data_IF_046745796281
#
_entry.id   IF_046745796281
#
_cell.length_a   1.000
_cell.length_b   1.000
_cell.length_c   1.000
_cell.angle_alpha   90.00
_cell.angle_beta   90.00
_cell.angle_gamma   90.00
#
_symmetry.space_group_name_H-M   'P 1'
#
loop_
_entity.id
_entity.type
_entity.pdbx_description
1 polymer ?
#
# COMPACT_ATOMS: atom_id res chain seq x y z
N UNK A 1 -18.27 -11.23 3.35
CA UNK A 1 -17.00 -11.66 4.32
C UNK A 1 -17.74 -10.43 5.75
N UNK A 2 -17.03 -11.04 6.87
CA UNK A 2 -16.85 -10.09 8.02
C UNK A 2 -15.80 -9.31 8.11
N UNK A 3 -16.71 -8.27 8.45
CA UNK A 3 -16.11 -6.89 8.49
C UNK A 3 -14.35 -7.49 8.76
N UNK A 4 -14.80 -7.70 10.35
CA UNK A 4 -12.94 -7.99 11.00
C UNK A 4 -11.99 -8.43 10.16
N UNK A 5 -12.64 -9.91 9.57
CA UNK A 5 -11.66 -10.18 8.71
C UNK A 5 -11.17 -9.29 7.74
N UNK A 6 -11.85 -8.22 7.62
CA UNK A 6 -11.02 -7.79 6.56
C UNK A 6 -10.42 -6.49 6.39
N UNK A 7 -10.68 -5.96 8.11
CA UNK A 7 -9.17 -5.07 8.76
C UNK A 7 -7.94 -6.38 9.28
N UNK A 8 -8.37 -7.29 9.26
CA UNK A 8 -7.07 -8.14 9.52
C UNK A 8 -6.48 -8.43 7.93
N UNK A 9 -7.10 -8.79 6.70
CA UNK A 9 -6.22 -8.84 5.78
C UNK A 9 -5.62 -7.56 5.63
N UNK A 10 -6.14 -6.17 5.55
CA UNK A 10 -5.55 -4.77 5.66
C UNK A 10 -4.25 -4.58 6.35
N UNK A 11 -4.18 -4.98 7.58
CA UNK A 11 -3.11 -4.75 8.68
C UNK A 11 -2.32 -6.31 8.00
N UNK A 12 -2.63 -7.40 7.81
CA UNK A 12 -1.24 -8.12 7.63
C UNK A 12 -0.52 -7.93 6.16
N UNK A 13 -1.79 -7.37 5.09
CA UNK A 13 -1.19 -6.83 3.71
C UNK A 13 0.23 -5.53 4.02
N UNK A 14 -0.65 -4.49 4.84
CA UNK A 14 0.42 -3.20 5.02
C UNK A 14 1.99 -4.19 5.84
N UNK A 15 1.35 -5.14 7.16
CA UNK A 15 2.62 -5.15 7.93
C UNK A 15 3.31 -5.68 7.15
N UNK A 16 2.98 -7.04 6.08
CA UNK A 16 4.07 -7.61 5.23
C UNK A 16 4.33 -6.68 4.31
N UNK A 17 3.83 -5.70 3.93
CA UNK A 17 4.45 -4.56 2.69
C UNK A 17 5.88 -3.98 3.73
N UNK A 18 5.76 -3.49 4.72
CA UNK A 18 6.93 -3.03 5.38
C UNK A 18 7.54 -3.40 5.99
N UNK A 19 7.72 -4.72 5.55
CA UNK A 19 9.59 -5.96 5.11
C UNK A 19 10.11 -5.78 4.24
N UNK A 20 9.73 -4.76 3.38
CA UNK A 20 10.18 -4.57 2.19
C UNK A 20 12.28 -4.37 2.14
N UNK A 21 12.19 -2.97 3.16
CA UNK A 21 13.38 -2.94 3.16
C UNK A 21 14.66 -4.13 3.41
N UNK A 22 13.82 -4.74 4.55
CA UNK A 22 14.15 -6.40 5.15
C UNK A 22 15.42 -6.71 3.83
N UNK A 23 14.78 -7.01 2.82
CA UNK A 23 14.98 -8.48 2.05
C UNK A 23 15.89 -7.18 0.15
N UNK A 24 15.15 -6.04 0.48
CA UNK A 24 16.01 -4.87 -0.76
C UNK A 24 16.94 -4.64 -0.31
N UNK A 25 17.69 -3.91 0.87
CA UNK A 25 18.42 -3.34 1.36
C UNK A 25 19.96 -4.35 1.18
N UNK A 26 19.93 -5.34 1.80
CA UNK A 26 20.94 -6.55 1.31
C UNK A 26 21.21 -6.42 -0.15
N UNK A 27 20.07 -6.79 -1.14
CA UNK A 27 20.28 -7.00 -2.34
C UNK A 27 21.17 -5.76 -3.27
N UNK A 28 20.53 -4.72 -2.80
CA UNK A 28 21.09 -3.58 -3.18
C UNK A 28 22.30 -3.23 -2.91
N UNK A 29 22.60 -3.40 -1.58
CA UNK A 29 24.25 -3.58 -0.94
C UNK A 29 25.42 -4.86 -2.48
N UNK A 30 24.55 -5.57 -2.69
CA UNK A 30 25.62 -6.13 -3.52
C UNK A 30 25.39 -5.61 -4.99
N UNK A 31 25.11 -4.63 -5.27
CA UNK A 31 25.54 -3.66 -6.63
C UNK A 31 24.10 -4.07 -7.46
N UNK A 32 22.62 -4.54 -6.83
CA UNK A 32 21.82 -4.68 -7.49
C UNK A 32 20.84 -3.30 -7.71
N UNK A 33 20.58 -2.86 -9.47
CA UNK A 33 19.44 -2.00 -9.38
C UNK A 33 18.37 -2.01 -9.29
N UNK A 34 17.06 -0.80 -8.47
CA UNK A 34 15.80 -1.26 -8.04
C UNK A 34 15.24 -1.17 -8.82
N UNK A 35 15.22 -1.32 -10.57
CA UNK A 35 14.41 -1.46 -11.68
C UNK A 35 14.74 -3.35 -11.51
N UNK A 36 16.02 -3.75 -11.33
CA UNK A 36 16.25 -5.35 -11.78
C UNK A 36 15.41 -6.09 -10.53
N UNK A 37 15.57 -5.57 -9.13
CA UNK A 37 14.88 -5.84 -7.77
C UNK A 37 13.36 -6.23 -7.72
N UNK A 38 12.62 -5.10 -9.02
CA UNK A 38 12.03 -4.84 -8.63
C UNK A 38 10.90 -5.59 -9.89
N UNK A 39 12.09 -5.65 -10.65
CA UNK A 39 11.41 -6.75 -12.14
C UNK A 39 11.34 -8.38 -11.31
N UNK A 40 12.57 -8.72 -10.80
CA UNK A 40 12.34 -10.19 -10.00
C UNK A 40 11.54 -10.02 -9.13
N UNK A 41 11.25 -9.15 -8.18
CA UNK A 41 10.13 -9.55 -7.26
C UNK A 41 8.81 -9.65 -7.86
N UNK A 42 8.19 -9.07 -8.87
CA UNK A 42 7.00 -8.71 -9.63
C UNK A 42 7.01 -10.26 -10.57
N UNK A 43 8.16 -10.80 -11.01
CA UNK A 43 7.64 -11.60 -11.29
C UNK A 43 7.73 -12.94 -10.69
N UNK A 44 8.80 -13.29 -9.92
CA UNK A 44 8.77 -14.15 -8.76
C UNK A 44 7.68 -14.50 -8.22
N UNK A 45 6.82 -13.06 -7.57
CA UNK A 45 5.52 -13.29 -7.66
C UNK A 45 4.59 -13.77 -7.78
N UNK A 46 4.23 -13.52 -9.77
CA UNK A 46 3.35 -13.81 -10.12
C UNK A 46 3.67 -15.17 -10.62
N UNK A 47 5.09 -15.92 -10.65
CA UNK A 47 5.46 -17.25 -10.58
C UNK A 47 4.48 -17.87 -9.49
N UNK A 48 4.97 -17.51 -8.33
CA UNK A 48 3.87 -18.48 -7.28
C UNK A 48 2.57 -18.13 -7.04
N UNK A 49 2.07 -16.92 -7.33
CA UNK A 49 0.44 -16.82 -7.57
C UNK A 49 -0.41 -17.90 -8.85
N UNK A 50 0.80 -18.29 -10.13
CA UNK A 50 0.19 -18.80 -10.97
C UNK A 50 0.14 -20.46 -10.42
N UNK A 51 1.05 -20.61 -9.37
CA UNK A 51 1.10 -21.99 -8.82
C UNK A 51 0.10 -22.35 -8.10
N UNK A 52 0.17 -21.18 -7.04
CA UNK A 52 -1.35 -21.19 -6.38
C UNK A 52 -2.66 -21.15 -7.25
N UNK A 53 -2.93 -20.73 -8.31
CA UNK A 53 -3.89 -20.95 -9.17
C UNK A 53 -4.00 -22.31 -9.77
N UNK A 54 -2.83 -22.97 -9.91
CA UNK A 54 -3.03 -24.61 -10.62
C UNK A 54 -3.10 -25.34 -9.49
N UNK A 55 -2.83 -25.28 -8.55
CA UNK A 55 -2.94 -25.96 -6.98
C UNK A 55 -4.36 -25.59 -6.63
N UNK A 56 -4.86 -24.81 -6.75
CA UNK A 56 -6.52 -24.03 -6.68
C UNK A 56 -7.61 -24.39 -7.43
N UNK A 57 -6.79 -24.53 -8.25
CA UNK A 57 -7.54 -25.30 -10.06
C UNK A 57 -8.32 -23.61 -10.43
N UNK A 58 -8.11 -22.45 -10.26
CA UNK A 58 -8.73 -21.30 -10.40
C UNK A 58 -8.41 -21.19 -11.90
N UNK A 59 -9.15 -20.58 -12.61
CA UNK A 59 -9.44 -20.60 -14.43
C UNK A 59 -8.23 -19.62 -14.43
N UNK A 60 -7.36 -19.51 -15.67
CA UNK A 60 -6.90 -18.58 -16.17
C UNK A 60 -7.30 -17.41 -17.02
N UNK A 61 -8.54 -18.17 -18.06
CA UNK A 61 -9.01 -17.34 -19.18
C UNK A 61 -9.40 -16.14 -18.37
N UNK A 62 -9.22 -15.47 -19.71
CA UNK A 62 -9.02 -13.87 -18.97
C UNK A 62 -9.92 -13.09 -20.40
N UNK A 63 -11.26 -12.60 -20.46
CA UNK A 63 -11.42 -11.34 -21.21
C UNK A 63 -10.76 -10.60 -22.27
N UNK A 64 -10.94 -9.93 -23.45
CA UNK A 64 -10.20 -8.72 -23.48
C UNK A 64 -10.51 -7.90 -23.04
N UNK A 65 -11.94 -7.56 -22.10
CA UNK A 65 -12.18 -6.15 -21.78
C UNK A 65 -11.56 -6.14 -20.43
N UNK A 66 -11.55 -7.73 -19.82
CA UNK A 66 -10.70 -7.68 -18.33
C UNK A 66 -9.37 -7.46 -18.30
N UNK A 67 -8.72 -7.92 -19.77
CA UNK A 67 -7.45 -7.97 -19.67
C UNK A 67 -7.14 -6.29 -19.69
N UNK A 68 -7.73 -5.67 -20.45
CA UNK A 68 -7.31 -4.06 -20.92
C UNK A 68 -7.72 -3.53 -19.10
N UNK A 69 -8.37 -3.53 -18.34
CA UNK A 69 -8.17 -3.42 -16.94
C UNK A 69 -7.16 -3.86 -16.04
N UNK A 70 -6.69 -5.08 -15.96
CA UNK A 70 -5.48 -5.44 -15.49
C UNK A 70 -4.39 -5.31 -16.29
N UNK A 71 -4.48 -4.72 -17.28
CA UNK A 71 -2.74 -4.06 -17.67
C UNK A 71 -2.93 -2.73 -17.08
N UNK A 72 -4.31 -1.96 -17.13
CA UNK A 72 -4.02 -0.59 -16.36
C UNK A 72 -4.13 -0.59 -15.39
N UNK A 73 -4.64 -1.46 -14.20
CA UNK A 73 -4.60 -2.18 -12.99
C UNK A 73 -2.53 -2.37 -12.44
N UNK A 74 -2.03 -2.75 -13.88
CA UNK A 74 -0.56 -3.07 -13.59
C UNK A 74 0.56 -1.78 -14.20
N UNK A 75 0.20 -1.02 -14.78
CA UNK A 75 0.33 0.17 -15.01
C UNK A 75 0.61 1.17 -13.56
N UNK A 76 -0.45 1.37 -13.01
CA UNK A 76 -0.77 2.41 -11.95
C UNK A 76 -0.31 1.77 -10.92
N UNK A 77 -0.15 0.42 -10.81
CA UNK A 77 0.86 -0.62 -9.40
C UNK A 77 2.46 -0.04 -9.81
N UNK A 78 3.19 -0.21 -10.93
CA UNK A 78 4.09 0.09 -11.44
C UNK A 78 4.54 1.52 -11.42
N UNK A 79 3.88 2.51 -12.22
CA UNK A 79 3.90 4.02 -12.00
C UNK A 79 3.73 4.52 -10.72
N UNK A 80 3.45 3.63 -9.52
CA UNK A 80 3.42 4.29 -7.98
C UNK A 80 4.81 3.79 -7.47
N UNK A 81 5.45 2.25 -8.25
CA UNK A 81 6.61 1.81 -7.19
C UNK A 81 7.48 3.00 -8.16
N UNK A 82 7.35 2.73 -9.52
CA UNK A 82 9.21 3.46 -10.44
C UNK A 82 8.96 4.82 -9.76
N UNK A 83 7.89 5.69 -9.34
CA UNK A 83 7.91 7.15 -9.41
C UNK A 83 8.44 7.49 -7.87
N UNK A 84 8.23 6.63 -7.10
CA UNK A 84 8.92 6.48 -5.58
C UNK A 84 10.17 6.52 -5.85
N UNK A 85 10.68 5.32 -6.42
CA UNK A 85 11.86 4.86 -6.49
C UNK A 85 12.95 6.52 -7.07
N UNK A 86 12.61 6.79 -8.38
CA UNK A 86 12.76 7.81 -8.95
C UNK A 86 13.14 9.37 -8.08
N UNK A 87 11.80 9.38 -6.89
CA UNK A 87 12.23 10.55 -6.09
C UNK A 87 12.96 10.55 -5.58
N UNK A 88 13.28 9.32 -5.05
CA UNK A 88 14.63 8.95 -3.98
C UNK A 88 15.60 9.59 -4.47
N UNK A 89 15.85 9.63 -5.88
CA UNK A 89 17.52 10.55 -6.21
C UNK A 89 17.17 11.96 -6.25
N UNK A 90 15.86 12.78 -5.92
CA UNK A 90 15.80 14.03 -5.48
C UNK A 90 15.40 14.32 -4.27
N UNK A 91 15.21 13.61 -3.21
CA UNK A 91 15.28 13.48 -1.76
C UNK A 91 15.29 12.43 -1.14
N UNK A 92 15.44 12.68 0.68
CA UNK A 92 15.50 11.43 1.21
C UNK A 92 14.43 10.68 1.28
N UNK A 93 14.79 9.42 1.53
CA UNK A 93 13.44 8.06 1.06
C UNK A 93 12.60 8.46 2.49
N UNK A 94 12.94 8.94 3.52
CA UNK A 94 11.70 9.32 4.84
C UNK A 94 10.94 10.39 4.19
N UNK A 95 11.58 10.98 3.38
CA UNK A 95 10.78 12.08 3.13
C UNK A 95 9.46 11.56 2.19
N UNK A 96 10.31 11.24 0.76
CA UNK A 96 9.83 10.29 -0.10
C UNK A 96 8.73 9.56 0.68
N UNK A 97 8.56 8.35 1.05
CA UNK A 97 7.74 7.73 1.89
C UNK A 97 6.64 8.41 2.50
N UNK A 98 7.24 9.54 3.41
CA UNK A 98 5.81 10.38 4.09
C UNK A 98 4.83 11.34 2.90
N UNK A 99 5.30 11.71 1.79
CA UNK A 99 5.05 12.16 1.40
C UNK A 99 4.13 11.68 0.32
N UNK A 100 4.46 10.11 0.08
CA UNK A 100 4.15 8.92 -0.71
C UNK A 100 2.92 8.55 0.14
N UNK A 101 2.79 8.40 1.18
CA UNK A 101 1.72 8.31 2.27
C UNK A 101 0.65 9.16 2.48
N UNK A 102 0.75 10.09 1.88
CA UNK A 102 -0.90 10.93 1.17
C UNK A 102 -1.57 10.37 0.47
N UNK A 103 -1.66 9.17 -0.36
CA UNK A 103 -1.99 8.27 -0.94
C UNK A 103 -3.38 7.96 0.03
N UNK A 104 -3.99 7.77 1.05
CA UNK A 104 -5.04 8.28 1.55
C UNK A 104 -5.82 8.95 1.42
N UNK A 105 -5.39 10.28 1.22
CA UNK A 105 -6.26 11.36 1.16
C UNK A 105 -6.18 11.17 -0.06
N UNK A 106 -5.43 11.28 -1.09
CA UNK A 106 -6.22 10.85 -2.46
C UNK A 106 -7.57 9.73 -2.71
N UNK A 107 -7.29 8.48 -2.27
CA UNK A 107 -8.20 7.59 -2.31
C UNK A 107 -9.68 8.10 -1.80
N UNK A 108 -9.25 8.86 -0.60
CA UNK A 108 -10.89 9.58 -0.42
C UNK A 108 -11.41 10.83 -1.05
N UNK A 109 -10.38 11.38 -1.62
CA UNK A 109 -10.72 12.57 -2.40
C UNK A 109 -11.45 11.72 -3.56
N UNK A 110 -10.57 10.75 -4.04
CA UNK A 110 -11.65 10.38 -5.64
C UNK A 110 -12.93 9.41 -5.33
N UNK A 111 -12.77 8.73 -3.83
CA UNK A 111 -14.21 7.80 -3.66
C UNK A 111 -15.32 9.06 -3.25
N UNK A 112 -14.62 10.35 -2.69
CA UNK A 112 -15.95 11.73 -2.25
C UNK A 112 -16.14 12.31 -3.45
N UNK A 113 -15.22 12.20 -4.58
CA UNK A 113 -15.95 13.24 -5.78
C UNK A 113 -16.47 12.55 -6.89
N UNK A 114 -15.73 11.41 -7.36
CA UNK A 114 -16.20 10.34 -8.34
C UNK A 114 -17.23 9.59 -8.16
N UNK A 115 -17.36 9.33 -6.63
CA UNK A 115 -18.53 7.99 -6.01
C UNK A 115 -18.75 8.72 -5.13
N UNK A 116 -19.36 10.00 -5.18
CA UNK A 116 -20.24 10.66 -4.19
C UNK A 116 -20.40 10.22 -2.51
N UNK A 117 -19.55 9.18 -2.36
CA UNK A 117 -19.49 8.74 -0.95
C UNK A 117 -18.49 9.88 0.20
N UNK A 118 -18.99 10.10 0.82
CA UNK A 118 -18.86 11.13 2.12
C UNK A 118 -18.04 10.26 3.43
N UNK A 119 -16.96 10.61 3.27
CA UNK A 119 -15.71 9.84 4.65
C UNK A 119 -16.68 9.99 6.06
N UNK A 120 -16.35 8.86 7.32
CA UNK A 120 -17.12 9.12 8.17
C UNK A 120 -15.90 10.35 8.81
N UNK A 121 -16.53 10.70 10.08
CA UNK A 121 -15.58 11.87 10.57
C UNK A 121 -14.46 11.09 11.60
N UNK A 122 -14.86 10.01 11.47
CA UNK A 122 -13.41 8.58 12.04
C UNK A 122 -12.92 8.46 11.03
N UNK A 123 -13.02 8.50 10.03
CA UNK A 123 -12.04 8.23 8.93
C UNK A 123 -11.56 9.45 8.66
N UNK A 124 -11.52 10.70 8.52
CA UNK A 124 -10.71 12.22 8.42
C UNK A 124 -9.91 12.22 9.66
N UNK A 125 -10.15 11.71 11.00
CA UNK A 125 -10.03 11.91 12.12
C UNK A 125 -8.43 11.13 12.13
N UNK A 126 -9.15 9.92 11.53
CA UNK A 126 -8.00 8.73 11.40
C UNK A 126 -6.87 9.28 10.46
N UNK A 127 -7.03 9.42 9.33
CA UNK A 127 -6.24 9.68 8.47
C UNK A 127 -5.23 11.15 9.14
N UNK A 128 -5.91 11.77 9.77
CA UNK A 128 -4.75 13.36 10.60
C UNK A 128 -4.17 12.52 11.33
N UNK A 129 -4.39 11.64 12.06
CA UNK A 129 -3.58 10.47 12.68
C UNK A 129 -2.45 10.19 12.47
N UNK A 130 -3.15 9.65 11.29
CA UNK A 130 -1.91 8.88 10.51
C UNK A 130 -0.91 9.40 9.84
N UNK A 131 -1.35 10.60 9.44
CA UNK A 131 -0.44 10.86 8.55
C UNK A 131 0.34 11.86 9.61
N UNK A 132 0.08 12.70 10.64
CA UNK A 132 0.63 13.10 11.66
C UNK A 132 1.80 11.97 12.47
N UNK A 133 1.60 10.70 12.30
CA UNK A 133 2.46 9.97 13.16
C UNK A 133 3.74 9.63 11.92
N UNK A 134 3.09 8.87 10.64
CA UNK A 134 4.28 9.32 9.51
C UNK A 134 4.83 10.11 9.83
N UNK A 135 4.35 11.71 9.31
CA UNK A 135 5.62 12.67 9.51
C UNK A 135 6.31 12.50 10.58
N UNK A 136 6.36 12.09 12.05
CA UNK A 136 6.81 12.31 13.50
C UNK A 136 8.00 11.10 13.22
N UNK A 137 7.38 10.23 12.12
CA UNK A 137 8.62 9.19 12.21
C UNK A 137 9.55 9.51 10.93
N UNK A 138 9.21 10.05 10.35
CA UNK A 138 10.30 10.35 9.33
C UNK A 138 11.29 11.59 9.05
N UNK A 139 10.86 12.58 10.17
CA UNK A 139 11.62 13.97 10.68
C UNK A 139 12.74 13.53 11.17
N UNK A 140 13.06 12.15 11.79
CA UNK A 140 14.49 11.67 11.97
C UNK A 140 15.08 10.79 11.44
N UNK A 141 14.59 10.23 10.13
CA UNK A 141 15.44 9.44 8.86
C UNK A 141 16.34 10.51 8.18
N UNK A 142 16.59 11.39 8.20
CA UNK A 142 17.18 12.81 7.43
C UNK A 142 17.96 12.53 8.35
N UNK A 143 18.59 12.49 9.44
CA UNK A 143 19.74 12.30 9.90
C UNK A 143 21.41 12.48 9.01
N UNK A 144 21.47 13.53 8.60
CA UNK A 144 22.83 14.16 7.83
C UNK A 144 22.65 14.59 6.02
N UNK A 145 21.90 14.68 5.70
CA UNK A 145 21.81 15.07 4.32
C UNK A 145 21.02 16.37 4.41
N UNK A 146 21.23 17.79 3.99
CA UNK A 146 20.39 18.83 3.89
C UNK A 146 20.07 18.77 2.34
N UNK A 147 19.15 17.88 1.98
CA UNK A 147 18.58 18.26 0.51
C UNK A 147 17.25 18.31 0.73
N UNK A 148 16.91 19.59 0.55
CA UNK A 148 15.99 20.70 -0.57
C UNK A 148 15.34 19.67 -1.23
N UNK A 149 13.79 19.50 -0.76
CA UNK A 149 13.24 18.67 -1.46
C UNK A 149 13.14 19.33 -2.93
N UNK A 150 13.63 18.92 -4.18
CA UNK A 150 13.58 19.11 -5.60
C UNK A 150 11.76 18.95 -5.74
N UNK A 151 11.17 20.45 -6.70
CA UNK A 151 10.02 20.62 -6.80
C UNK A 151 9.64 18.98 -7.60
N UNK A 152 10.73 18.45 -8.46
CA UNK A 152 10.60 17.62 -9.67
C UNK A 152 10.12 16.53 -8.42
N UNK A 153 11.29 15.97 -7.62
CA UNK A 153 11.14 14.87 -6.52
C UNK A 153 9.76 14.78 -6.15
N UNK A 154 8.66 16.29 -5.61
CA UNK A 154 7.59 16.55 -4.61
C UNK A 154 6.72 15.85 -5.87
N UNK A 155 6.72 16.35 -7.02
CA UNK A 155 5.70 15.88 -7.75
C UNK A 155 5.79 14.50 -8.39
N UNK A 156 7.50 14.10 -8.72
CA UNK A 156 7.17 12.35 -8.76
C UNK A 156 6.55 11.78 -7.63
N UNK A 157 6.85 12.09 -6.18
CA UNK A 157 6.01 11.28 -5.25
C UNK A 157 4.47 11.83 -5.07
N UNK A 158 4.01 12.43 -5.78
CA UNK A 158 2.74 12.94 -5.29
C UNK A 158 1.73 11.92 -6.64
N UNK A 159 2.60 12.36 -7.94
CA UNK A 159 2.13 11.19 -8.93
C UNK A 159 2.27 9.89 -8.28
N UNK A 160 3.36 9.47 -7.59
CA UNK A 160 3.63 7.71 -6.95
C UNK A 160 2.11 7.63 -6.41
N UNK A 161 1.45 8.59 -5.34
CA UNK A 161 0.86 8.07 -3.87
C UNK A 161 -0.75 8.31 -5.10
N UNK A 162 -1.10 9.32 -6.18
CA UNK A 162 -1.89 9.56 -7.01
C UNK A 162 -2.07 7.99 -7.93
N UNK A 163 -0.99 7.40 -8.19
CA UNK A 163 -0.97 6.19 -9.13
C UNK A 163 -1.37 4.98 -7.84
N UNK A 164 -1.28 4.85 -6.84
CA UNK A 164 -1.69 3.74 -5.96
C UNK A 164 -2.87 4.00 -5.70
N UNK A 165 -3.45 5.16 -5.28
CA UNK A 165 -4.71 5.45 -4.88
C UNK A 165 -6.05 4.93 -6.51
N UNK A 166 -5.51 5.38 -7.12
CA UNK A 166 -6.34 5.31 -8.36
C UNK A 166 -6.62 3.91 -8.82
N UNK A 167 -5.15 2.66 -8.32
CA UNK A 167 -5.15 1.29 -8.42
C UNK A 167 -5.98 1.12 -6.91
N UNK A 168 -6.08 1.53 -5.87
CA UNK A 168 -7.10 0.77 -4.71
C UNK A 168 -8.47 0.88 -5.13
N UNK A 169 -9.23 2.32 -5.55
CA UNK A 169 -10.06 2.93 -6.21
C UNK A 169 -10.57 1.96 -7.06
N UNK A 170 -9.89 1.79 -8.15
CA UNK A 170 -10.48 0.75 -9.34
C UNK A 170 -10.57 -0.91 -8.90
N UNK A 171 -9.67 -0.92 -8.34
CA UNK A 171 -9.93 -2.46 -7.90
C UNK A 171 -11.79 -2.32 -6.91
N UNK A 172 -11.92 -1.51 -5.97
CA UNK A 172 -12.90 -1.56 -4.96
C UNK A 172 -14.41 -1.17 -6.07
N UNK A 173 -13.93 -0.40 -7.42
CA UNK A 173 -15.32 0.77 -7.54
C UNK A 173 -15.79 -0.35 -9.23
N UNK A 174 -14.99 -1.15 -10.18
CA UNK A 174 -15.24 -1.66 -11.58
C UNK A 174 -15.44 -3.09 -11.17
N UNK A 175 -16.65 -3.27 -11.40
CA UNK A 175 -17.55 -4.31 -11.16
C UNK A 175 -16.81 -5.73 -11.78
N UNK A 176 -16.33 -6.11 -12.93
CA UNK A 176 -15.58 -6.63 -13.18
C UNK A 176 -14.76 -7.24 -12.22
N UNK A 177 -13.83 -6.24 -12.28
CA UNK A 177 -12.47 -6.43 -10.80
C UNK A 177 -12.72 -6.60 -9.63
N UNK A 178 -13.76 -6.37 -9.18
CA UNK A 178 -14.19 -6.58 -7.80
C UNK A 178 -14.67 -8.16 -7.83
N UNK A 179 -15.57 -8.37 -9.07
CA UNK A 179 -16.04 -10.15 -9.03
C UNK A 179 -15.33 -10.88 -9.41
N UNK A 180 -13.86 -10.39 -9.80
CA UNK A 180 -12.88 -11.18 -10.39
C UNK A 180 -12.41 -11.81 -9.14
N UNK A 181 -11.82 -13.73 -9.46
CA UNK A 181 -10.98 -14.09 -8.33
C UNK A 181 -9.85 -13.46 -8.00
N UNK A 182 -9.95 -13.46 -6.70
CA UNK A 182 -8.37 -12.26 -6.08
C UNK A 182 -7.32 -13.16 -6.34
N UNK A 183 -6.94 -14.50 -6.61
CA UNK A 183 -5.60 -14.67 -7.16
C UNK A 183 -5.27 -14.53 -8.89
N UNK A 184 -6.72 -14.36 -9.78
CA UNK A 184 -6.14 -14.07 -11.11
C UNK A 184 -6.11 -12.60 -11.06
N UNK A 185 -6.63 -11.79 -10.25
CA UNK A 185 -6.07 -10.05 -10.41
C UNK A 185 -4.93 -10.49 -9.97
N UNK A 186 -4.71 -10.64 -9.17
CA UNK A 186 -3.23 -10.39 -8.32
C UNK A 186 -2.48 -10.74 -9.24
N UNK A 187 -2.28 -12.36 -10.15
CA UNK A 187 -1.35 -12.71 -10.93
C UNK A 187 -1.64 -11.58 -12.11
N UNK A 188 -2.67 -11.40 -12.76
CA UNK A 188 -2.43 -10.71 -13.90
C UNK A 188 -1.94 -9.30 -13.57
N UNK A 189 -2.24 -8.55 -12.47
CA UNK A 189 -1.42 -7.38 -11.88
C UNK A 189 0.05 -7.44 -12.26
N UNK A 190 0.24 -8.61 -11.77
CA UNK A 190 1.99 -8.39 -11.06
C UNK A 190 2.57 -9.02 -12.23
N UNK A 191 2.50 -9.66 -13.42
CA UNK A 191 2.57 -10.03 -14.56
C UNK A 191 1.98 -8.47 -15.59
N UNK A 192 1.65 -7.81 -15.21
CA UNK A 192 1.54 -6.44 -16.04
C UNK A 192 2.63 -5.69 -15.83
N UNK A 193 2.77 -5.64 -14.09
CA UNK A 193 3.63 -4.38 -13.41
C UNK A 193 4.98 -4.96 -14.12
N UNK A 194 5.17 -6.52 -13.93
CA UNK A 194 6.29 -6.95 -14.26
C UNK A 194 6.75 -6.44 -15.89
N UNK A 195 5.74 -6.55 -16.99
CA UNK A 195 5.99 -6.78 -18.07
C UNK A 195 6.65 -4.80 -18.39
N UNK A 196 6.11 -3.80 -17.58
CA UNK A 196 6.19 -2.52 -17.54
C UNK A 196 8.23 -2.31 -17.08
N UNK A 197 7.81 -3.06 -15.88
CA UNK A 197 9.53 -2.95 -15.51
C UNK A 197 10.35 -3.46 -16.48
N UNK A 198 10.17 -4.55 -17.23
CA UNK A 198 10.66 -5.11 -17.98
C UNK A 198 11.35 -4.18 -19.01
N UNK A 199 10.47 -3.30 -19.72
CA UNK A 199 10.10 -2.19 -20.56
C UNK A 199 11.02 -1.60 -20.03
N UNK A 200 10.98 -0.81 -18.97
CA UNK A 200 11.89 0.49 -18.17
C UNK A 200 13.29 -0.15 -17.87
N UNK A 201 13.63 -1.29 -17.68
CA UNK A 201 14.91 -2.12 -17.31
C UNK A 201 15.69 -2.07 -18.99
N UNK A 202 14.84 -2.01 -19.50
CA UNK A 202 15.40 -2.30 -21.00
C UNK A 202 16.06 -1.03 -21.80
N UNK A 203 15.42 -0.08 -21.24
CA UNK A 203 15.57 1.53 -21.60
C UNK A 203 17.49 2.11 -20.46
N UNK A 204 17.49 1.56 -19.40
CA UNK A 204 18.10 1.87 -18.24
C UNK A 204 19.31 0.61 -18.43
N UNK A 205 19.97 -0.44 -19.01
CA UNK A 205 20.82 -1.33 -19.52
C UNK A 205 20.33 -2.77 -19.40
N UNK A 206 19.04 -2.73 -19.21
CA UNK A 206 18.48 -4.06 -19.21
C UNK A 206 18.89 -4.75 -17.31
N UNK A 207 17.77 -5.53 -17.00
CA UNK A 207 18.10 -6.43 -16.11
C UNK A 207 18.97 -6.89 -15.65
N UNK A 208 19.73 -6.77 -14.63
CA UNK A 208 21.34 -7.32 -13.92
C UNK A 208 20.99 -8.55 -14.10
N UNK A 209 21.92 -9.77 -14.04
CA UNK A 209 22.11 -11.09 -13.11
C UNK A 209 22.19 -11.11 -12.06
N UNK A 210 21.19 -12.33 -11.52
CA UNK A 210 21.45 -12.07 -9.60
C UNK A 210 22.83 -12.68 -9.03
N UNK A 211 23.35 -11.62 -8.67
CA UNK A 211 24.60 -11.59 -7.99
C UNK A 211 25.28 -12.98 -7.06
N UNK A 212 24.56 -13.23 -6.41
CA UNK A 212 24.76 -14.09 -5.22
C UNK A 212 23.21 -15.33 -5.40
N UNK A 213 23.91 -16.44 -4.26
CA UNK A 213 22.43 -17.62 -3.70
C UNK A 213 22.07 -16.46 -2.76
N UNK A 214 22.75 -15.86 -1.75
CA UNK A 214 21.44 -14.89 -1.18
C UNK A 214 20.81 -14.22 -1.29
N UNK A 215 21.30 -13.10 -2.61
CA UNK A 215 20.24 -12.30 -3.71
C UNK A 215 19.01 -12.90 -3.52
N UNK A 216 19.58 -14.12 -4.49
CA UNK A 216 18.39 -14.98 -5.13
C UNK A 216 17.16 -15.14 -3.31
N UNK A 217 17.83 -15.59 -2.44
CA UNK A 217 16.80 -16.23 -1.34
C UNK A 217 15.71 -14.74 -1.35
N UNK A 218 17.04 -13.73 -0.76
CA UNK A 218 16.40 -11.99 -0.50
C UNK A 218 15.27 -11.78 -1.53
N UNK A 219 15.24 -11.89 -2.72
CA UNK A 219 14.60 -11.98 -3.83
C UNK A 219 13.39 -13.13 -3.70
N UNK A 220 13.17 -14.07 -3.47
CA UNK A 220 12.28 -15.20 -3.34
C UNK A 220 11.71 -14.65 -2.00
N UNK A 221 12.14 -14.21 -1.28
CA UNK A 221 11.34 -13.64 0.44
C UNK A 221 10.70 -12.55 -0.26
N UNK A 222 11.35 -11.55 -0.68
CA UNK A 222 10.80 -10.07 -1.08
C UNK A 222 9.46 -10.46 -2.01
N UNK A 223 9.75 -11.69 -3.03
CA UNK A 223 8.44 -11.61 -3.80
C UNK A 223 6.98 -12.84 -3.20
N UNK A 224 7.28 -13.54 -1.85
CA UNK A 224 6.66 -13.76 -1.36
C UNK A 224 6.09 -13.35 -0.17
N UNK A 225 6.54 -12.58 0.83
CA UNK A 225 5.92 -12.09 2.09
C UNK A 225 5.81 -10.88 1.39
N UNK A 226 6.29 -10.02 1.61
CA UNK A 226 5.88 -8.39 1.03
C UNK A 226 5.31 -8.47 -0.54
N UNK A 227 5.25 -9.27 -1.19
CA UNK A 227 4.34 -8.93 -2.73
C UNK A 227 3.35 -10.29 -2.70
N UNK A 228 3.13 -11.15 -2.54
CA UNK A 228 2.34 -12.21 -2.86
C UNK A 228 1.47 -12.38 -1.23
N UNK A 229 1.95 -12.35 -0.13
CA UNK A 229 1.04 -12.47 1.13
C UNK A 229 0.64 -10.91 0.82
N UNK A 230 0.92 -9.80 1.30
CA UNK A 230 0.69 -8.14 0.80
C UNK A 230 -0.61 -8.29 -0.04
N UNK A 231 0.16 -8.48 -1.48
CA UNK A 231 -1.05 -8.09 -2.37
C UNK A 231 -2.30 -8.86 -2.05
N UNK A 232 -2.36 -10.32 -1.89
CA UNK A 232 -3.43 -10.69 -1.49
C UNK A 232 -4.40 -10.58 -0.60
N UNK A 233 -3.80 -10.65 0.33
CA UNK A 233 -4.58 -9.34 1.73
C UNK A 233 -5.01 -8.44 1.43
N UNK A 234 -4.08 -7.13 0.52
CA UNK A 234 -4.57 -5.75 -0.02
C UNK A 234 -5.98 -6.04 -0.78
N UNK A 235 -6.05 -7.33 -1.70
CA UNK A 235 -7.14 -7.22 -2.60
C UNK A 235 -8.43 -7.99 -1.94
N UNK A 236 -8.38 -8.72 -0.77
CA UNK A 236 -9.22 -9.20 -0.04
C UNK A 236 -9.65 -7.83 0.88
N UNK A 237 -9.06 -7.28 1.62
CA UNK A 237 -9.23 -6.13 2.42
C UNK A 237 -10.38 -4.87 1.61
N UNK A 238 -9.36 -4.66 0.31
CA UNK A 238 -10.09 -3.34 -0.32
C UNK A 238 -11.78 -4.21 -0.74
N UNK A 239 -12.16 -5.54 -0.95
CA UNK A 239 -13.20 -6.18 -1.69
C UNK A 239 -13.87 -6.08 -0.38
N UNK A 240 -13.75 -6.06 1.02
CA UNK A 240 -14.45 -6.40 2.27
C UNK A 240 -14.64 -4.77 2.79
N UNK A 241 -13.95 -3.92 3.32
CA UNK A 241 -14.20 -3.16 4.06
C UNK A 241 -13.69 -1.86 2.87
N UNK A 242 -13.83 -1.91 1.75
CA UNK A 242 -13.57 -0.44 0.64
C UNK A 242 -11.78 0.09 0.66
N UNK A 243 -11.73 0.54 -0.11
CA UNK A 243 -10.00 1.29 -0.80
C UNK A 243 -9.85 2.39 0.95
N UNK A 244 -11.28 3.15 0.78
CA UNK A 244 -10.54 4.56 1.90
C UNK A 244 -10.30 3.79 3.38
N UNK A 245 -11.05 2.52 3.96
CA UNK A 245 -10.23 1.88 5.21
C UNK A 245 -9.40 1.29 4.94
N UNK A 246 -9.14 0.56 4.01
CA UNK A 246 -7.73 -0.12 2.95
C UNK A 246 -6.71 0.79 3.37
N UNK A 247 -6.96 2.04 2.84
CA UNK A 247 -5.39 2.79 2.90
C UNK A 247 -4.87 3.71 3.86
N UNK A 248 -6.05 3.81 4.59
CA UNK A 248 -5.37 3.83 6.00
C UNK A 248 -5.02 3.23 6.59
N UNK A 249 -5.49 1.97 6.54
CA UNK A 249 -4.66 0.68 7.60
C UNK A 249 -3.51 0.29 7.14
N UNK A 250 -2.96 1.01 5.66
CA UNK A 250 -1.16 1.34 5.10
C UNK A 250 -0.73 1.74 6.13
N UNK A 251 -0.66 2.98 7.13
CA UNK A 251 -0.03 3.35 8.32
C UNK A 251 0.83 2.21 9.09
N UNK A 252 0.08 0.70 9.03
CA UNK A 252 0.87 -0.32 9.23
C UNK A 252 2.50 -0.34 8.63
N UNK A 253 2.31 -0.46 7.21
CA UNK A 253 4.01 -0.43 6.86
C UNK A 253 5.08 0.47 7.49
N UNK A 254 4.68 1.58 7.60
CA UNK A 254 6.26 2.64 8.52
C UNK A 254 6.28 1.84 10.04
N UNK A 255 4.79 1.70 10.62
CA UNK A 255 4.95 0.71 11.68
C UNK A 255 5.99 -0.33 11.82
N UNK A 256 5.99 -1.26 10.86
CA UNK A 256 6.37 -2.53 10.97
C UNK A 256 7.95 -2.52 10.23
N UNK A 257 8.41 -1.63 9.31
CA UNK A 257 9.82 -0.68 8.71
C UNK A 257 10.57 -0.41 10.26
N UNK A 258 9.62 0.37 11.04
CA UNK A 258 11.04 0.81 12.12
C UNK A 258 10.36 -0.37 13.42
N UNK A 259 9.82 -1.55 13.33
CA UNK A 259 10.38 -2.28 14.16
C UNK A 259 11.45 -3.56 13.55
N UNK A 260 11.25 -3.45 12.35
CA UNK A 260 12.65 -4.20 11.93
C UNK A 260 13.56 -3.36 11.71
N UNK A 261 13.70 -1.83 11.69
CA UNK A 261 14.70 -1.00 12.09
C UNK A 261 15.44 -1.30 13.45
N UNK A 262 14.57 -1.36 14.30
CA UNK A 262 15.31 -1.33 15.45
C UNK A 262 15.62 -2.86 16.18
N UNK A 263 14.84 -3.72 15.54
CA UNK A 263 14.94 -5.70 16.32
C UNK A 263 15.88 -5.82 15.03
N UNK A 264 16.63 -5.65 13.79
CA UNK A 264 17.08 -6.17 13.06
C UNK A 264 18.52 -5.35 12.69
N UNK A 265 18.03 -3.90 12.66
CA UNK A 265 19.37 -3.44 11.99
C UNK A 265 20.38 -2.30 13.36
N UNK A 266 19.29 -2.37 14.79
CA UNK A 266 20.36 -1.94 16.54
C UNK A 266 19.70 -0.39 16.50
N UNK A 267 18.43 0.03 16.15
CA UNK A 267 18.42 1.45 15.21
C UNK A 267 17.26 1.64 17.17
N UNK A 268 17.72 3.13 17.42
CA UNK A 268 17.53 3.19 19.08
C UNK A 268 16.57 4.21 18.95
N UNK A 269 15.09 3.57 19.03
CA UNK A 269 13.85 4.49 19.13
C UNK A 269 13.48 5.54 20.07
N UNK A 270 13.60 7.02 19.61
CA UNK A 270 13.41 8.17 20.24
C UNK A 270 12.17 8.54 20.75
N UNK A 271 12.05 9.88 21.73
CA UNK A 271 11.04 10.18 22.02
C UNK A 271 9.66 10.40 20.58
N UNK A 272 10.23 11.37 19.37
CA UNK A 272 9.51 11.37 18.22
C UNK A 272 9.01 10.12 17.79
N UNK A 273 9.36 9.26 17.84
CA UNK A 273 9.40 8.11 17.21
C UNK A 273 8.32 6.95 17.67
N UNK A 274 8.85 7.33 19.19
CA UNK A 274 7.55 6.65 20.25
C UNK A 274 5.92 7.36 19.77
N UNK A 275 6.16 8.62 19.94
CA UNK A 275 4.92 9.11 19.66
C UNK A 275 4.38 9.17 18.10
N UNK A 276 5.12 9.08 17.06
CA UNK A 276 4.64 8.62 15.84
C UNK A 276 3.92 7.49 15.60
N UNK A 277 4.28 6.28 16.42
CA UNK A 277 3.79 4.94 16.30
C UNK A 277 2.68 5.11 17.42
N UNK A 278 3.14 6.08 18.55
CA UNK A 278 1.33 5.63 19.46
C UNK A 278 0.46 6.50 18.33
N UNK A 279 0.69 7.95 17.48
CA UNK A 279 -0.40 8.34 16.87
C UNK A 279 -0.94 7.12 15.68
N UNK A 280 -0.10 6.53 15.29
CA UNK A 280 -0.64 5.30 14.26
C UNK A 280 -1.48 4.26 14.54
N UNK A 281 -0.93 3.23 16.00
CA UNK A 281 -1.84 2.55 16.56
C UNK A 281 -3.46 2.88 16.95
N UNK A 282 -3.25 4.48 16.83
CA UNK A 282 -4.50 5.34 17.73
C UNK A 282 -5.27 5.50 16.64
N UNK A 283 -4.71 5.66 15.17
CA UNK A 283 -5.39 5.74 13.85
C UNK A 283 -6.06 4.76 13.28
N UNK A 284 -5.03 3.66 13.74
CA UNK A 284 -5.85 2.10 13.56
C UNK A 284 -6.89 1.79 13.93
N UNK A 285 -6.54 1.99 15.42
CA UNK A 285 -7.53 1.51 16.36
C UNK A 285 -8.57 2.13 15.82
N UNK A 286 -9.08 3.67 15.57
CA UNK A 286 -10.21 4.74 15.60
C UNK A 286 -10.74 4.16 13.86
N UNK A 287 -9.64 3.69 13.14
CA UNK A 287 -10.61 3.39 12.02
C UNK A 287 -11.04 1.51 11.63
N UNK A 288 -10.55 0.48 12.64
CA UNK A 288 -10.88 -0.85 13.32
C UNK A 288 -12.36 0.01 14.01
N UNK A 289 -12.63 0.35 14.75
CA UNK A 289 -13.88 0.58 14.99
C UNK A 289 -14.48 1.66 14.92
N UNK A 290 -14.43 2.21 13.79
CA UNK A 290 -15.15 3.17 13.04
C UNK A 290 -16.26 2.60 12.56
N UNK A 291 -16.93 1.67 12.14
CA UNK A 291 -18.45 1.17 11.72
C UNK A 291 -19.11 0.76 12.37
N UNK A 292 -18.50 0.63 14.04
CA UNK A 292 -19.38 0.41 14.88
C UNK A 292 -19.54 2.01 15.71
N UNK A 293 -18.46 2.94 15.80
CA UNK A 293 -18.69 4.25 16.13
C UNK A 293 -19.79 4.94 15.55
N UNK A 294 -20.15 5.22 13.94
CA UNK A 294 -20.82 5.47 13.01
C UNK A 294 -21.93 5.51 12.96
N UNK A 295 -22.10 3.48 13.57
CA UNK A 295 -23.71 2.92 13.77
C UNK A 295 -24.15 3.01 15.24
N UNK A 296 -23.48 3.55 16.16
CA UNK A 296 -23.87 4.35 17.47
C UNK A 296 -24.56 5.75 17.26
N UNK A 297 -24.23 6.07 16.85
CA UNK A 297 -24.10 7.90 16.24
C UNK A 297 -25.51 7.80 15.63
N UNK A 298 -25.23 7.20 14.75
CA UNK A 298 -26.83 7.13 13.66
C UNK A 298 -28.01 6.57 14.57
N UNK A 299 -28.10 5.65 15.38
CA UNK A 299 -28.91 5.34 16.40
C UNK A 299 -29.02 6.26 17.35
N UNK A 300 -28.01 6.57 18.38
CA UNK A 300 -28.31 7.91 19.05
C UNK A 300 -28.97 9.30 18.29
N UNK A 301 -28.53 9.73 17.08
CA UNK A 301 -29.49 10.68 16.37
C UNK A 301 -30.84 9.74 16.18
N UNK A 302 -30.83 9.15 15.61
CA UNK A 302 -32.68 8.81 15.56
C UNK A 302 -33.35 8.46 16.94
N UNK A 303 -32.77 7.98 17.73
CA UNK A 303 -33.37 8.50 19.12
C UNK A 303 -33.67 9.78 19.60
N UNK A 304 -32.51 10.80 19.60
CA UNK A 304 -33.48 11.85 19.91
C UNK A 304 -34.36 13.03 18.69
N UNK A 305 -34.09 12.85 17.21
CA UNK A 305 -35.10 12.93 16.71
C UNK A 305 -36.56 12.17 16.44
N UNK A 306 -36.85 11.47 17.47
CA UNK A 306 -37.77 10.64 17.63
C UNK A 306 -38.57 10.74 18.81
N UNK A 307 -37.63 11.63 19.87
CA UNK A 307 -38.00 12.30 20.96
C UNK A 307 -39.88 13.18 20.97
N UNK A 308 -40.99 12.94 21.40
CA UNK A 308 -41.75 13.94 20.58
C UNK A 308 -41.65 15.38 21.35
N UNK A 309 -41.24 16.30 20.84
CA UNK A 309 -41.28 17.87 20.97
C UNK A 309 -42.75 17.49 22.25
N UNK A 310 -42.50 17.83 23.59
CA UNK A 310 -43.50 17.80 24.17
C UNK A 310 -43.93 19.08 24.15
N UNK A 311 -45.78 19.03 23.87
CA UNK A 311 -46.51 20.39 23.89
C UNK A 311 -46.52 20.69 25.78
N UNK A 312 -46.39 21.67 25.46
CA UNK A 312 -45.97 22.73 26.90
C UNK A 312 -47.17 23.38 25.92
#
# INVERSE_FOLDING_TARGET
MNKFKGFLYGMTASATFGLLPLFTLPTMAEGMTTDSILCYRMLFASLLVAVLMMVRRVNFSVGVRELSWLVLLGFFYYGSAALLFQAYGSMSSGMATTLHFLYPVGVTLIMAVLFKQRPSPFTIIAIILALSGVALLSLRGSGGAEGSASLVGILLVLLSGLSYAIYLVTVNNVRRIREMDNLKLTLYVLLSSAGFFLINASFNGGVQAIPSGAALVNLLLLAFLPTLVSNLSLVRAIKSIGSTLTSVLGAMEPLTAIVIGVVVFGETISGTMALGILLIIVAVTIIVLSPLLDKNIAERLRRFAQRPIGRR
#
